data_IF_138181107541
#
_entry.id   IF_138181107541
#
_cell.length_a   1.000
_cell.length_b   1.000
_cell.length_c   1.000
_cell.angle_alpha   90.00
_cell.angle_beta   90.00
_cell.angle_gamma   90.00
#
_symmetry.space_group_name_H-M   'P 1'
#
loop_
_entity.id
_entity.type
_entity.pdbx_description
1 polymer ?
#
# COMPACT_ATOMS: atom_id res chain seq x y z
N UNK A 1 -9.46 4.22 32.65
CA UNK A 1 -9.44 5.19 31.76
C UNK A 1 -9.76 6.80 32.64
N UNK A 2 -9.95 7.48 32.62
CA UNK A 2 -10.29 8.45 33.06
C UNK A 2 -10.99 8.76 31.48
N UNK A 3 -12.02 9.35 32.07
CA UNK A 3 -13.21 9.64 30.76
C UNK A 3 -12.58 11.29 29.89
N UNK A 4 -11.41 11.82 30.14
CA UNK A 4 -11.47 12.92 29.28
C UNK A 4 -10.50 12.91 28.63
N UNK A 5 -8.92 11.61 29.23
CA UNK A 5 -8.14 10.97 28.18
C UNK A 5 -8.66 10.02 27.38
N UNK A 6 -9.64 9.24 27.23
CA UNK A 6 -9.98 8.72 26.53
C UNK A 6 -10.73 9.15 25.27
N UNK A 7 -11.61 10.44 25.70
CA UNK A 7 -12.17 11.48 24.54
C UNK A 7 -11.34 11.84 23.69
N UNK A 8 -10.15 12.37 24.57
CA UNK A 8 -9.06 12.78 23.29
C UNK A 8 -8.05 11.46 22.73
N UNK A 9 -7.80 10.45 22.85
CA UNK A 9 -7.58 9.41 22.18
C UNK A 9 -8.79 8.79 21.30
N UNK A 10 -9.64 9.00 21.34
CA UNK A 10 -10.75 8.50 20.90
C UNK A 10 -10.84 9.60 19.17
N UNK A 11 -10.50 11.16 19.35
CA UNK A 11 -10.37 12.44 18.71
C UNK A 11 -9.07 11.91 17.89
N UNK A 12 -8.08 11.49 18.57
CA UNK A 12 -6.75 11.48 17.51
C UNK A 12 -6.95 10.66 16.79
N UNK A 13 -7.56 9.19 17.27
CA UNK A 13 -7.38 7.86 16.44
C UNK A 13 -8.28 8.27 15.24
N UNK A 14 -9.39 8.65 14.94
CA UNK A 14 -10.41 9.53 14.10
C UNK A 14 -9.52 10.28 13.19
N UNK A 15 -8.50 11.29 13.56
CA UNK A 15 -7.85 12.00 13.03
C UNK A 15 -6.51 11.28 12.48
N UNK A 16 -6.45 10.49 13.02
CA UNK A 16 -5.21 9.64 12.17
C UNK A 16 -5.86 8.77 10.95
N UNK A 17 -6.80 8.06 11.42
CA UNK A 17 -7.63 7.03 9.95
C UNK A 17 -8.26 8.36 9.06
N UNK A 18 -8.52 9.68 9.31
CA UNK A 18 -8.87 10.61 8.73
C UNK A 18 -7.46 11.03 7.67
N UNK A 19 -6.52 11.22 8.31
CA UNK A 19 -4.63 11.39 7.47
C UNK A 19 -4.47 10.26 6.15
N UNK A 20 -4.89 9.42 7.03
CA UNK A 20 -4.43 7.79 6.09
C UNK A 20 -5.27 8.00 5.04
N UNK A 21 -7.16 8.13 5.19
CA UNK A 21 -7.97 8.18 4.32
C UNK A 21 -6.79 9.34 2.97
N UNK A 22 -7.20 10.56 3.63
CA UNK A 22 -7.27 11.68 2.72
C UNK A 22 -5.21 11.54 2.17
N UNK A 23 -4.56 10.77 2.40
CA UNK A 23 -3.15 10.18 1.93
C UNK A 23 -3.53 9.28 0.97
N UNK A 24 -4.54 8.60 0.69
CA UNK A 24 -4.80 7.23 -0.02
C UNK A 24 -6.34 7.08 0.09
N UNK A 25 -7.11 7.93 -0.46
CA UNK A 25 -8.73 7.99 -0.52
C UNK A 25 -8.95 6.94 -0.96
N UNK A 26 -8.06 6.02 -2.04
CA UNK A 26 -9.21 5.27 -2.88
C UNK A 26 -8.37 3.59 -1.71
N UNK A 27 -7.96 4.02 -0.62
CA UNK A 27 -7.87 2.62 0.12
C UNK A 27 -9.32 2.56 0.82
N UNK A 28 -9.98 1.71 0.75
CA UNK A 28 -11.58 1.20 1.42
C UNK A 28 -11.04 1.33 2.89
N UNK A 29 -10.16 0.17 3.14
CA UNK A 29 -10.01 0.00 4.84
C UNK A 29 -8.65 -0.08 5.20
N UNK A 30 -8.58 0.34 5.85
CA UNK A 30 -6.64 0.95 6.81
C UNK A 30 -6.54 -0.34 7.89
N UNK A 31 -5.45 -0.91 8.20
CA UNK A 31 -5.03 -2.27 9.01
C UNK A 31 -5.09 -1.37 10.20
N UNK A 32 -5.57 -1.79 11.12
CA UNK A 32 -5.66 -1.26 12.72
C UNK A 32 -4.15 -0.65 13.11
N UNK A 33 -2.94 -1.57 13.05
CA UNK A 33 -1.86 -1.56 13.26
C UNK A 33 -0.63 0.30 12.63
N UNK A 34 -1.34 -0.08 11.41
CA UNK A 34 -1.12 1.45 10.18
C UNK A 34 -2.00 2.60 10.76
N UNK A 35 -3.03 2.28 11.53
CA UNK A 35 -3.66 3.22 12.43
C UNK A 35 -2.65 3.74 13.36
N UNK A 36 -2.37 2.71 14.40
CA UNK A 36 -1.67 3.19 15.70
C UNK A 36 -0.20 3.59 15.33
N UNK A 37 0.32 3.24 14.92
CA UNK A 37 1.21 3.66 14.57
C UNK A 37 1.60 5.42 13.34
N UNK A 38 0.85 5.72 12.81
CA UNK A 38 0.36 6.83 12.04
C UNK A 38 -0.35 7.83 13.46
N UNK A 39 -1.25 7.41 14.38
CA UNK A 39 -1.00 7.96 15.61
C UNK A 39 0.29 8.03 16.40
N UNK A 40 0.84 7.54 16.66
CA UNK A 40 2.33 7.87 17.31
C UNK A 40 3.10 8.35 16.77
N UNK A 41 3.02 8.53 15.08
CA UNK A 41 4.17 9.35 14.53
C UNK A 41 3.27 10.77 14.50
N UNK A 42 2.32 11.19 15.43
CA UNK A 42 1.89 12.51 15.46
C UNK A 42 2.39 13.28 16.08
N UNK A 43 2.89 14.74 15.57
CA UNK A 43 3.81 15.29 16.44
C UNK A 43 2.90 15.37 17.79
N UNK A 44 1.82 15.87 17.99
CA UNK A 44 0.99 16.04 18.88
C UNK A 44 1.54 15.29 20.29
N UNK A 45 2.26 14.23 20.18
CA UNK A 45 3.01 13.22 21.68
C UNK A 45 4.00 13.77 21.58
N UNK A 46 4.27 14.81 20.72
CA UNK A 46 6.12 15.38 21.44
C UNK A 46 5.60 17.02 20.81
N UNK A 47 4.74 17.78 22.18
CA UNK A 47 4.51 19.15 22.42
C UNK A 47 5.89 18.95 23.30
N UNK A 48 6.64 20.56 22.87
CA UNK A 48 7.36 20.96 23.88
C UNK A 48 7.42 21.25 25.57
N UNK A 49 7.95 20.61 26.12
CA UNK A 49 7.91 20.85 27.61
C UNK A 49 7.90 22.85 27.91
N UNK A 50 6.89 23.26 28.07
CA UNK A 50 6.77 24.40 28.10
C UNK A 50 5.10 25.11 27.77
N UNK A 51 4.15 25.10 28.68
CA UNK A 51 2.98 25.88 28.66
C UNK A 51 1.52 24.79 29.34
N UNK A 52 1.22 25.58 30.77
CA UNK A 52 0.74 24.67 32.04
C UNK A 52 -0.66 24.49 31.09
N UNK A 53 -1.30 23.38 30.95
CA UNK A 53 -2.49 22.74 31.05
C UNK A 53 -3.14 22.11 29.89
N UNK A 54 -1.99 21.33 28.43
CA UNK A 54 -2.97 20.43 27.87
C UNK A 54 -2.24 19.28 28.16
N UNK A 55 -2.92 18.44 28.77
CA UNK A 55 -2.60 17.01 29.31
C UNK A 55 -2.35 16.21 27.93
N UNK A 56 -1.00 16.12 28.42
CA UNK A 56 -0.20 14.64 27.64
C UNK A 56 -0.85 13.32 27.95
N UNK A 57 -1.06 12.71 26.96
CA UNK A 57 -1.80 11.93 27.20
C UNK A 57 -0.50 11.01 27.87
N UNK A 58 -0.83 10.02 29.11
CA UNK A 58 -0.30 9.04 29.04
C UNK A 58 0.01 8.50 28.24
N UNK A 59 1.52 7.95 28.32
CA UNK A 59 1.41 6.64 27.45
C UNK A 59 0.81 5.62 27.40
N UNK A 60 -0.48 5.18 26.05
CA UNK A 60 -1.64 4.46 25.95
C UNK A 60 -0.76 3.52 25.84
N UNK A 61 -1.11 2.15 26.19
CA UNK A 61 -0.80 0.63 25.95
C UNK A 61 -1.41 0.29 24.39
N UNK A 62 -1.11 -0.54 23.67
CA UNK A 62 -1.43 -0.98 22.57
C UNK A 62 -3.28 -1.89 22.75
N UNK A 63 -2.97 -2.89 23.88
CA UNK A 63 -4.63 -3.24 24.52
C UNK A 63 -5.60 -1.64 24.62
N UNK A 64 -4.89 -0.81 25.24
CA UNK A 64 -6.01 0.51 25.21
C UNK A 64 -6.51 1.16 24.37
N UNK A 65 -5.40 1.18 23.27
CA UNK A 65 -5.84 2.08 22.03
C UNK A 65 -6.84 1.01 21.03
N UNK A 66 -6.54 -0.75 21.33
CA UNK A 66 -7.57 -1.69 20.89
C UNK A 66 -8.64 -1.54 21.46
N UNK A 67 -8.82 -1.92 22.43
CA UNK A 67 -10.09 -1.36 23.12
C UNK A 67 -11.16 0.25 22.99
N UNK A 68 -10.03 1.16 22.99
CA UNK A 68 -10.88 2.28 21.89
C UNK A 68 -11.23 2.18 20.99
N UNK A 69 -10.68 1.59 19.72
CA UNK A 69 -10.71 1.09 18.24
C UNK A 69 -12.35 0.01 18.78
N UNK A 70 -12.29 -0.98 19.61
CA UNK A 70 -13.80 -1.74 19.75
C UNK A 70 -14.71 -0.56 20.12
N UNK A 71 -14.48 0.26 21.43
CA UNK A 71 -15.48 1.16 21.62
C UNK A 71 -15.90 2.37 20.45
N UNK A 72 -14.99 2.60 19.75
CA UNK A 72 -15.12 3.39 18.38
C UNK A 72 -16.17 2.41 17.80
N UNK A 73 -15.90 1.68 17.07
CA UNK A 73 -16.69 0.04 16.48
C UNK A 73 -18.16 -0.33 16.99
N UNK A 74 -17.77 -0.17 17.99
CA UNK A 74 -19.54 -0.58 19.12
C UNK A 74 -20.43 0.46 18.94
N UNK A 75 -19.89 1.50 18.74
CA UNK A 75 -20.69 3.00 18.65
C UNK A 75 -20.90 3.42 17.10
N UNK A 76 -20.58 2.71 16.07
CA UNK A 76 -20.78 2.77 14.82
C UNK A 76 -19.80 3.81 14.02
N UNK A 77 -18.71 4.42 14.75
CA UNK A 77 -18.01 5.79 14.59
C UNK A 77 -16.81 4.65 13.97
N UNK A 78 -16.49 3.66 13.60
CA UNK A 78 -15.48 3.17 13.09
C UNK A 78 -16.44 1.98 12.36
N UNK A 79 -16.05 1.23 10.82
CA UNK A 79 -16.59 -0.09 10.53
C UNK A 79 -15.35 -0.80 10.54
N UNK A 80 -15.77 -1.97 10.50
CA UNK A 80 -14.11 -2.85 11.43
C UNK A 80 -14.65 -4.70 10.57
N UNK A 81 -13.69 -4.99 9.62
CA UNK A 81 -13.52 -6.21 8.91
C UNK A 81 -12.15 -6.28 9.30
N UNK A 82 -12.44 -7.78 10.21
CA UNK A 82 -11.41 -8.34 10.53
C UNK A 82 -10.55 -7.43 11.40
N UNK A 83 -8.83 -7.08 11.08
CA UNK A 83 -7.47 -6.44 11.72
C UNK A 83 -7.92 -5.11 11.22
N UNK A 84 -9.01 -4.80 9.83
CA UNK A 84 -8.79 -3.56 9.31
C UNK A 84 -10.05 -2.91 10.01
N UNK A 85 -9.97 -1.43 9.73
CA UNK A 85 -11.08 -0.37 9.75
C UNK A 85 -10.91 0.69 8.76
N UNK A 86 -12.45 0.86 8.68
CA UNK A 86 -12.92 2.65 8.13
C UNK A 86 -13.76 3.33 8.63
N UNK A 87 -13.61 4.76 8.67
CA UNK A 87 -14.63 5.71 8.87
C UNK A 87 -15.93 5.20 8.42
N UNK A 88 -17.16 5.43 8.85
CA UNK A 88 -18.41 4.81 7.73
C UNK A 88 -18.44 6.04 6.60
N UNK A 89 -18.41 7.04 6.97
CA UNK A 89 -18.10 8.69 5.90
C UNK A 89 -17.07 8.48 4.75
N UNK A 90 -15.91 7.25 4.93
CA UNK A 90 -15.56 6.87 3.96
C UNK A 90 -16.04 5.70 3.11
N UNK A 91 -16.22 6.01 1.98
CA UNK A 91 -16.70 5.43 0.80
C UNK A 91 -15.04 5.67 -0.30
N UNK A 92 -15.12 4.17 -0.42
CA UNK A 92 -13.43 3.86 -1.26
C UNK A 92 -14.51 4.31 -2.77
N UNK A 93 -13.84 5.21 -3.65
CA UNK A 93 -14.48 5.49 -5.14
C UNK A 93 -14.35 3.85 -5.58
N UNK A 94 -15.77 3.46 -5.78
CA UNK A 94 -16.20 2.27 -6.87
C UNK A 94 -15.80 2.77 -7.84
N UNK A 95 -15.12 2.40 -8.52
CA UNK A 95 -14.72 2.63 -9.88
C UNK A 95 -15.99 2.28 -10.94
N UNK A 96 -17.08 3.23 -11.00
CA UNK A 96 -18.11 3.62 -12.26
C UNK A 96 -18.12 2.44 -13.21
N UNK A 97 -18.64 1.74 -14.00
CA UNK A 97 -18.94 1.04 -15.01
C UNK A 97 -17.81 1.48 -16.48
N UNK A 98 -17.81 2.91 -16.08
CA UNK A 98 -16.80 3.67 -17.43
C UNK A 98 -15.54 3.47 -17.05
N UNK A 99 -15.27 3.75 -15.70
CA UNK A 99 -13.54 3.89 -14.83
C UNK A 99 -13.38 2.45 -14.89
N UNK A 100 -14.24 1.54 -14.60
CA UNK A 100 -13.90 0.07 -14.42
C UNK A 100 -13.11 -0.30 -15.98
N UNK A 101 -13.99 -0.10 -16.99
CA UNK A 101 -13.28 -0.28 -18.33
C UNK A 101 -11.98 0.92 -19.02
N UNK A 102 -12.00 1.53 -18.35
CA UNK A 102 -10.69 2.44 -18.30
C UNK A 102 -9.39 1.73 -18.09
N UNK A 103 -9.76 1.22 -16.46
CA UNK A 103 -8.67 0.41 -15.78
C UNK A 103 -8.96 -1.05 -17.07
N UNK A 104 -9.40 -1.47 -17.28
CA UNK A 104 -9.13 -2.90 -17.75
C UNK A 104 -8.62 -3.16 -19.26
N UNK A 105 -8.60 -1.82 -19.62
CA UNK A 105 -7.99 -1.30 -21.08
C UNK A 105 -6.82 -1.26 -20.52
N UNK A 106 -6.24 -0.52 -19.40
CA UNK A 106 -5.08 -0.16 -19.33
C UNK A 106 -4.30 -1.38 -18.42
N UNK A 107 -4.37 -1.97 -17.95
CA UNK A 107 -4.42 -3.79 -17.09
C UNK A 107 -4.10 -4.35 -18.69
N UNK A 108 -4.99 -4.41 -19.60
CA UNK A 108 -4.96 -5.43 -20.92
C UNK A 108 -3.59 -5.02 -21.41
N UNK A 109 -3.49 -3.72 -21.84
CA UNK A 109 -2.53 -3.27 -22.75
C UNK A 109 -1.10 -3.17 -22.25
N UNK A 110 -1.22 -3.32 -20.97
CA UNK A 110 0.05 -3.74 -19.89
C UNK A 110 0.79 -5.71 -20.20
N UNK A 111 -0.93 -6.40 -20.39
CA UNK A 111 -0.31 -7.71 -20.38
C UNK A 111 0.14 -8.01 -21.66
N UNK A 112 -0.87 -7.32 -22.91
CA UNK A 112 0.16 -6.99 -24.52
C UNK A 112 1.46 -6.92 -24.78
N UNK A 113 1.51 -6.22 -24.09
CA UNK A 113 3.72 -5.21 -23.97
C UNK A 113 4.42 -6.58 -22.96
N UNK A 114 3.97 -7.31 -22.39
CA UNK A 114 4.64 -8.58 -21.52
C UNK A 114 5.66 -7.87 -20.56
N UNK A 115 6.83 -7.95 -21.25
CA UNK A 115 8.16 -7.76 -20.76
C UNK A 115 8.74 -6.01 -20.50
N UNK A 116 8.36 -5.58 -21.66
CA UNK A 116 8.63 -4.16 -22.60
C UNK A 116 7.00 -3.10 -21.94
N UNK A 117 6.81 -3.17 -20.64
CA UNK A 117 6.07 -2.30 -20.10
C UNK A 117 6.26 -0.88 -20.56
N UNK A 118 5.18 -0.07 -21.12
CA UNK A 118 5.33 1.86 -20.98
C UNK A 118 4.75 1.77 -19.56
N UNK A 119 5.96 2.71 -19.68
CA UNK A 119 5.05 4.14 -18.38
C UNK A 119 3.51 4.29 -17.74
N UNK A 120 3.19 3.75 -17.13
CA UNK A 120 1.83 3.25 -16.25
C UNK A 120 0.76 4.91 -16.42
N UNK A 121 1.60 6.08 -15.61
CA UNK A 121 0.93 6.91 -15.88
C UNK A 121 1.21 7.34 -16.92
N UNK A 122 1.93 7.42 -18.03
CA UNK A 122 1.33 8.13 -19.23
C UNK A 122 -0.09 7.60 -20.35
N UNK A 123 0.28 6.24 -19.74
CA UNK A 123 -0.59 5.57 -20.60
C UNK A 123 -2.37 5.87 -19.82
N UNK A 124 -2.28 5.89 -18.15
CA UNK A 124 -3.05 6.03 -17.40
C UNK A 124 -3.94 7.42 -17.73
N UNK A 125 -2.88 8.97 -17.83
CA UNK A 125 -3.53 9.78 -17.95
C UNK A 125 -3.95 9.65 -19.64
N UNK A 126 -3.41 9.07 -20.69
CA UNK A 126 -4.34 8.85 -22.03
C UNK A 126 -5.40 8.29 -21.64
N UNK A 127 -5.69 7.25 -20.53
CA UNK A 127 -7.11 6.24 -20.90
C UNK A 127 -7.72 7.53 -20.45
N UNK A 128 -7.50 8.63 -19.53
CA UNK A 128 -8.35 9.49 -18.11
C UNK A 128 -8.40 8.79 -16.98
N UNK A 129 -7.74 8.05 -16.75
CA UNK A 129 -7.55 6.99 -15.35
C UNK A 129 -6.66 8.31 -14.26
N UNK A 130 -7.32 8.76 -13.07
CA UNK A 130 -6.95 9.61 -11.98
C UNK A 130 -5.52 9.04 -11.50
N UNK A 131 -4.49 9.69 -11.03
CA UNK A 131 -3.28 9.47 -10.70
C UNK A 131 -3.96 8.64 -9.13
N UNK A 132 -4.93 8.74 -8.06
CA UNK A 132 -5.12 8.21 -7.02
C UNK A 132 -5.39 6.84 -7.56
N UNK A 133 -6.34 6.78 -8.99
CA UNK A 133 -6.66 4.62 -9.28
C UNK A 133 -5.48 3.98 -9.66
N UNK A 134 -4.64 4.90 -9.99
CA UNK A 134 -3.36 4.15 -10.28
C UNK A 134 -2.58 3.65 -8.46
N UNK A 135 -2.36 4.61 -8.13
CA UNK A 135 -2.14 4.07 -6.68
C UNK A 135 -3.13 3.07 -5.89
N UNK A 136 -4.28 3.18 -6.06
CA UNK A 136 -5.43 1.82 -5.68
C UNK A 136 -4.51 0.66 -6.34
N UNK A 137 -4.51 0.12 -7.47
CA UNK A 137 -4.50 -0.79 -8.02
C UNK A 137 -2.63 -1.30 -7.52
N UNK A 138 -1.94 -0.54 -6.87
CA UNK A 138 -0.43 -0.85 -6.46
C UNK A 138 -1.05 -1.21 -5.13
N UNK A 139 -1.67 -0.57 -4.39
CA UNK A 139 -2.28 -0.93 -3.16
C UNK A 139 -2.90 -2.28 -2.87
N UNK A 140 -3.80 -2.38 -4.21
CA UNK A 140 -4.72 -3.96 -3.89
C UNK A 140 -3.33 -5.47 -4.22
N UNK A 141 -2.45 -4.43 -4.89
CA UNK A 141 -1.55 -5.52 -6.06
C UNK A 141 -1.27 -5.82 -7.02
N UNK A 142 -2.58 -5.13 -7.59
CA UNK A 142 -3.13 -5.73 -8.95
C UNK A 142 -1.95 -5.31 -9.85
N UNK A 143 -1.17 -3.92 -10.01
CA UNK A 143 -0.16 -3.13 -10.18
C UNK A 143 1.17 -3.42 -9.36
N UNK A 144 2.64 -3.99 -9.77
CA UNK A 144 3.65 -3.98 -8.68
C UNK A 144 4.62 -3.32 -9.23
N UNK A 145 5.22 -2.41 -9.10
CA UNK A 145 6.06 -1.37 -8.85
C UNK A 145 7.68 -1.70 -8.71
N UNK A 146 8.30 -2.55 -9.91
CA UNK A 146 9.47 -3.26 -9.92
C UNK A 146 11.13 -1.93 -10.00
N UNK A 147 10.47 -1.13 -10.00
CA UNK A 147 11.52 0.09 -10.09
C UNK A 147 10.99 1.17 -10.47
N UNK A 148 11.95 2.74 -10.83
CA UNK A 148 11.30 3.75 -11.08
C UNK A 148 10.54 3.61 -12.43
N UNK A 149 9.47 3.95 -12.24
CA UNK A 149 8.76 4.06 -13.34
C UNK A 149 8.60 2.87 -14.36
N UNK A 150 8.66 1.66 -13.87
CA UNK A 150 8.14 0.48 -14.07
C UNK A 150 7.16 -0.54 -13.18
N UNK A 151 5.91 -0.78 -13.61
CA UNK A 151 5.17 -1.15 -13.05
C UNK A 151 4.87 -2.38 -14.24
N UNK A 152 4.69 -3.67 -13.44
CA UNK A 152 3.58 -4.65 -14.16
C UNK A 152 2.39 -5.18 -13.34
N UNK A 153 1.72 -5.71 -14.21
CA UNK A 153 0.45 -6.15 -13.72
C UNK A 153 0.96 -7.80 -13.12
N UNK A 154 -0.04 -7.92 -11.96
CA UNK A 154 0.55 -8.92 -11.09
C UNK A 154 0.78 -10.31 -11.28
N UNK A 155 -0.03 -10.47 -12.29
CA UNK A 155 0.03 -11.94 -13.36
C UNK A 155 1.32 -11.82 -14.08
N UNK A 156 1.51 -10.41 -14.94
CA UNK A 156 2.79 -10.64 -15.72
C UNK A 156 3.79 -10.65 -14.45
N UNK A 157 4.08 -10.06 -13.82
CA UNK A 157 5.50 -10.13 -13.30
C UNK A 157 5.67 -11.54 -13.03
N UNK A 158 4.71 -12.18 -12.05
CA UNK A 158 4.35 -13.73 -11.18
C UNK A 158 5.37 -14.57 -12.95
N UNK A 159 4.74 -14.13 -14.00
CA UNK A 159 4.69 -15.30 -15.17
C UNK A 159 6.85 -14.99 -15.52
N UNK A 160 7.02 -13.50 -15.68
CA UNK A 160 8.64 -13.28 -15.73
C UNK A 160 9.24 -13.47 -14.50
N UNK A 161 8.84 -13.76 -13.08
CA UNK A 161 9.68 -14.29 -12.64
C UNK A 161 9.78 -15.61 -12.06
N UNK A 162 8.89 -16.08 -12.75
CA UNK A 162 8.65 -18.01 -12.92
C UNK A 162 9.52 -18.44 -13.91
N UNK A 163 9.55 -17.49 -15.28
CA UNK A 163 10.76 -17.71 -16.63
C UNK A 163 12.13 -17.38 -15.99
N UNK A 164 12.42 -16.32 -14.88
CA UNK A 164 13.53 -15.96 -14.23
C UNK A 164 14.00 -16.80 -13.33
N UNK A 165 13.54 -17.81 -12.87
CA UNK A 165 13.91 -19.06 -11.90
C UNK A 165 13.76 -20.19 -12.81
N UNK A 166 12.99 -20.40 -13.89
CA UNK A 166 14.13 -21.43 -14.77
C UNK A 166 15.00 -20.97 -15.19
N UNK A 167 15.52 -20.04 -15.64
CA UNK A 167 16.76 -19.31 -16.07
C UNK A 167 17.76 -19.98 -15.06
N UNK A 168 17.73 -19.23 -13.81
CA UNK A 168 18.49 -19.56 -12.86
C UNK A 168 19.07 -21.18 -12.97
N UNK A 169 17.99 -22.35 -13.36
CA UNK A 169 18.33 -23.50 -13.18
C UNK A 169 19.61 -23.84 -14.20
N UNK A 170 19.64 -22.84 -14.93
CA UNK A 170 20.77 -23.04 -16.44
C UNK A 170 21.81 -22.46 -16.05
N UNK A 171 22.25 -21.51 -14.80
CA UNK A 171 23.33 -20.64 -14.12
C UNK A 171 22.86 -19.80 -13.85
N UNK A 172 23.82 -18.89 -13.50
CA UNK A 172 23.78 -17.84 -13.02
C UNK A 172 22.65 -16.64 -14.19
N UNK A 173 21.89 -16.17 -13.40
CA UNK A 173 20.93 -14.83 -13.51
C UNK A 173 21.55 -13.61 -13.71
N UNK A 174 22.10 -13.65 -14.88
CA UNK A 174 23.16 -11.93 -15.56
C UNK A 174 22.20 -10.80 -16.10
N UNK A 175 22.53 -10.18 -15.99
CA UNK A 175 21.46 -9.06 -16.70
C UNK A 175 21.28 -9.13 -18.04
N UNK A 176 22.25 -9.41 -19.20
CA UNK A 176 22.53 -9.93 -20.62
C UNK A 176 21.48 -10.63 -20.88
N UNK A 177 21.52 -12.03 -19.65
CA UNK A 177 21.01 -13.05 -20.08
C UNK A 177 19.64 -13.21 -19.94
N UNK A 178 18.71 -12.37 -18.87
CA UNK A 178 17.74 -11.67 -18.20
C UNK A 178 17.05 -11.20 -19.16
N UNK A 179 17.62 -9.89 -19.67
CA UNK A 179 17.41 -9.30 -21.14
C UNK A 179 16.91 -9.96 -22.45
N UNK A 180 18.02 -10.86 -22.72
CA UNK A 180 18.04 -11.68 -23.96
C UNK A 180 16.43 -12.55 -24.20
N UNK A 181 16.30 -13.55 -22.60
CA UNK A 181 15.29 -14.89 -22.54
C UNK A 181 14.17 -13.95 -22.94
N UNK A 182 13.99 -12.68 -21.58
CA UNK A 182 13.18 -12.13 -21.89
C UNK A 182 12.35 -11.18 -22.73
N UNK A 183 13.43 -11.08 -23.78
CA UNK A 183 13.46 -10.01 -25.01
C UNK A 183 12.68 -8.27 -24.27
N UNK A 184 13.80 -8.29 -23.65
CA UNK A 184 13.13 -6.90 -23.18
C UNK A 184 14.86 -6.18 -23.14
N UNK A 185 14.51 -4.42 -22.39
CA UNK A 185 15.66 -3.80 -22.77
C UNK A 185 16.34 -3.91 -21.72
N UNK A 186 17.75 -3.17 -20.74
CA UNK A 186 18.89 -3.64 -20.14
C UNK A 186 17.66 -3.08 -18.95
N UNK A 187 17.45 -1.73 -18.76
CA UNK A 187 16.67 -1.47 -17.57
C UNK A 187 15.18 -2.15 -17.15
N UNK A 188 14.94 -2.62 -17.88
CA UNK A 188 13.65 -3.74 -17.11
C UNK A 188 14.40 -4.74 -16.70
N UNK A 189 15.41 -5.48 -17.46
CA UNK A 189 15.85 -6.70 -16.61
C UNK A 189 16.79 -6.27 -15.54
N UNK A 190 17.13 -5.34 -15.24
CA UNK A 190 17.92 -4.89 -14.14
C UNK A 190 17.05 -4.92 -12.91
N UNK A 191 15.71 -4.03 -13.19
CA UNK A 191 14.78 -3.83 -12.59
C UNK A 191 14.03 -5.04 -11.78
N UNK A 192 13.64 -6.15 -12.81
CA UNK A 192 13.60 -7.08 -12.36
C UNK A 192 14.33 -8.15 -11.61
N UNK A 193 15.70 -8.29 -12.11
CA UNK A 193 16.68 -8.69 -11.03
C UNK A 193 16.57 -7.85 -9.63
N UNK A 194 16.54 -6.61 -9.32
CA UNK A 194 16.55 -5.75 -8.35
C UNK A 194 15.51 -6.27 -7.67
N UNK A 195 13.98 -6.46 -7.99
CA UNK A 195 13.01 -6.56 -7.56
C UNK A 195 13.22 -8.28 -7.06
N UNK A 196 13.30 -9.01 -7.83
CA UNK A 196 13.39 -10.15 -7.17
C UNK A 196 14.66 -10.62 -5.95
N UNK A 197 15.86 -9.94 -5.97
CA UNK A 197 16.34 -10.08 -4.69
C UNK A 197 16.19 -9.46 -3.66
N UNK A 198 15.23 -8.09 -3.62
CA UNK A 198 15.17 -7.53 -2.16
C UNK A 198 13.86 -8.34 -2.19
N UNK A 199 12.97 -9.55 -2.88
CA UNK A 199 12.12 -10.23 -1.97
C UNK A 199 12.77 -11.55 -1.54
N UNK A 200 13.77 -12.00 -1.83
CA UNK A 200 14.48 -12.71 -1.25
C UNK A 200 14.67 -12.63 0.13
N UNK A 201 15.46 -11.41 -0.06
CA UNK A 201 15.71 -11.11 1.15
C UNK A 201 14.47 -10.40 2.81
N UNK A 202 13.55 -10.46 1.79
CA UNK A 202 12.40 -10.04 2.55
C UNK A 202 11.90 -11.68 3.40
N UNK A 203 12.02 -12.32 2.36
CA UNK A 203 11.95 -14.19 3.48
C UNK A 203 13.03 -14.62 4.15
N UNK A 204 13.82 -14.16 4.06
CA UNK A 204 14.77 -15.04 4.51
C UNK A 204 14.83 -14.42 6.54
N UNK A 205 14.12 -12.23 6.55
CA UNK A 205 14.24 -11.74 7.75
C UNK A 205 13.01 -12.39 8.65
N UNK A 206 11.83 -12.97 7.89
CA UNK A 206 10.64 -13.37 8.32
C UNK A 206 11.11 -14.94 9.02
N UNK A 207 11.85 -15.66 8.54
CA UNK A 207 11.62 -17.46 9.00
C UNK A 207 12.95 -17.14 9.95
N UNK A 208 13.57 -16.19 10.39
CA UNK A 208 14.46 -16.22 11.76
C UNK A 208 13.96 -15.69 12.96
N UNK A 209 12.77 -16.37 12.97
CA UNK A 209 12.21 -15.80 14.48
C UNK A 209 10.99 -16.94 14.79
#
# INVERSE_FOLDING_TARGET
MDPPHRRLAERRLVAALRRLHRRDPLRAEVRTDAVLRELRADPGERLPAGHRGGGSLRPLSDADLLAIVDALVASGRLLRRGHRVRLPEHEPIILDSEMRARVDRLLSGLRDAGAETPRVEGVAARLGIPPGVVTQLRGAGELVQVGEGIDYPRDVLNGLLSRMAEIATGGPLTITRVRDVLRTSRRHAEALLAYRRAQGRKRDRVGVR
#
